data_IF_264040255333
#
_entry.id   IF_264040255333
#
_cell.length_a   1.000
_cell.length_b   1.000
_cell.length_c   1.000
_cell.angle_alpha   90.00
_cell.angle_beta   90.00
_cell.angle_gamma   90.00
#
_symmetry.space_group_name_H-M   'P 1'
#
loop_
_entity.id
_entity.type
_entity.pdbx_description
1 polymer ?
#
# COMPACT_ATOMS: atom_id res chain seq x y z
N UNK A 1 23.70 -3.93 -5.88
CA UNK A 1 22.33 -2.67 -5.41
C UNK A 1 21.22 -3.11 -4.90
N UNK A 2 20.42 -3.00 -3.71
CA UNK A 2 19.74 -4.17 -3.56
C UNK A 2 18.21 -3.57 -4.00
N UNK A 3 17.12 -3.94 -4.96
CA UNK A 3 16.15 -3.71 -5.29
C UNK A 3 14.97 -3.61 -4.63
N UNK A 4 14.18 -2.82 -5.01
CA UNK A 4 12.88 -2.58 -4.31
C UNK A 4 11.36 -2.75 -5.47
N UNK A 5 10.58 -3.52 -5.33
CA UNK A 5 9.65 -4.01 -6.17
C UNK A 5 8.21 -3.57 -5.83
N UNK A 6 7.73 -3.01 -6.72
CA UNK A 6 6.31 -2.56 -6.44
C UNK A 6 5.48 -2.85 -7.32
N UNK A 7 4.79 -3.53 -7.07
CA UNK A 7 3.54 -4.40 -7.68
C UNK A 7 1.98 -4.04 -7.17
N UNK A 8 1.26 -3.31 -8.10
CA UNK A 8 -0.22 -2.90 -7.85
C UNK A 8 -1.36 -3.38 -9.17
N UNK A 9 -1.56 -4.45 -8.89
CA UNK A 9 -2.79 -4.89 -9.81
C UNK A 9 -4.40 -4.58 -9.05
N UNK A 10 -5.26 -3.89 -9.48
CA UNK A 10 -6.63 -3.90 -9.35
C UNK A 10 -7.43 -4.02 -10.50
N UNK A 11 -8.14 -5.46 -9.95
CA UNK A 11 -9.85 -5.77 -11.28
C UNK A 11 -11.18 -5.12 -10.71
N UNK A 12 -11.81 -4.39 -11.18
CA UNK A 12 -13.16 -4.53 -11.23
C UNK A 12 -13.72 -3.68 -12.12
N UNK A 13 -15.19 -3.51 -12.12
CA UNK A 13 -16.11 -2.53 -13.04
C UNK A 13 -16.63 -1.45 -12.07
N UNK A 14 -16.54 -0.05 -13.26
CA UNK A 14 -17.18 0.93 -12.24
C UNK A 14 -18.35 1.74 -11.93
N UNK A 15 -18.18 2.19 -10.42
CA UNK A 15 -19.06 3.39 -10.40
C UNK A 15 -18.93 3.89 -8.71
N UNK A 16 -19.05 5.40 -9.20
CA UNK A 16 -18.46 6.23 -8.02
C UNK A 16 -18.51 6.45 -6.36
N UNK A 17 -18.27 6.93 -5.23
CA UNK A 17 -19.14 6.94 -4.16
C UNK A 17 -18.11 8.26 -3.74
N UNK A 18 -18.94 9.10 -3.53
CA UNK A 18 -18.84 10.74 -2.91
C UNK A 18 -19.67 10.18 -1.47
N UNK A 19 -19.15 10.40 -0.76
CA UNK A 19 -19.52 11.01 0.86
C UNK A 19 -18.61 11.89 1.54
N UNK A 20 -18.99 13.09 1.82
CA UNK A 20 -17.91 14.01 3.13
C UNK A 20 -17.77 13.82 3.92
N UNK A 21 -17.02 14.36 4.35
CA UNK A 21 -16.86 14.26 6.04
C UNK A 21 -16.05 15.50 6.11
N UNK A 22 -16.38 16.32 7.62
CA UNK A 22 -16.31 17.51 7.88
C UNK A 22 -15.61 17.80 9.19
N UNK A 23 -14.59 19.05 9.09
CA UNK A 23 -13.72 19.29 9.83
C UNK A 23 -12.41 19.84 9.00
N UNK A 24 -11.76 21.11 8.72
CA UNK A 24 -10.87 21.82 8.91
C UNK A 24 -9.60 20.82 8.48
N UNK A 25 -9.28 20.62 10.07
CA UNK A 25 -8.09 19.55 9.94
C UNK A 25 -8.21 17.98 9.69
N UNK A 26 -9.55 17.99 9.61
CA UNK A 26 -10.09 16.05 9.46
C UNK A 26 -9.86 15.84 7.58
N UNK A 27 -10.06 17.01 7.09
CA UNK A 27 -9.52 17.32 5.92
C UNK A 27 -8.48 16.99 4.70
N UNK A 28 -7.02 16.89 5.69
CA UNK A 28 -5.75 17.33 5.70
C UNK A 28 -5.59 15.36 4.53
N UNK A 29 -5.90 14.61 5.12
CA UNK A 29 -5.37 13.52 4.62
C UNK A 29 -6.42 13.03 3.49
N UNK A 30 -7.54 13.00 3.38
CA UNK A 30 -8.48 12.77 2.22
C UNK A 30 -8.11 14.13 0.89
N UNK A 31 -7.66 15.29 1.38
CA UNK A 31 -6.98 16.30 0.35
C UNK A 31 -6.05 15.63 -0.44
N UNK A 32 -4.75 15.10 0.79
CA UNK A 32 -3.90 14.99 -0.09
C UNK A 32 -3.51 13.66 -0.84
N UNK A 33 -4.71 12.82 -0.16
CA UNK A 33 -4.61 11.60 -1.31
C UNK A 33 -5.40 11.72 -2.31
N UNK A 34 -6.61 12.60 -2.37
CA UNK A 34 -7.18 12.99 -4.02
C UNK A 34 -6.02 13.94 -4.70
N UNK A 35 -5.35 14.79 -4.01
CA UNK A 35 -4.65 15.36 -5.00
C UNK A 35 -3.50 14.52 -5.34
N UNK A 36 -3.21 13.82 -4.69
CA UNK A 36 -1.95 12.51 -5.63
C UNK A 36 -2.75 11.80 -6.43
N UNK A 37 -3.85 10.85 -5.67
CA UNK A 37 -5.00 10.34 -6.92
C UNK A 37 -4.86 11.26 -8.24
N UNK A 38 -4.75 12.56 -8.62
CA UNK A 38 -4.96 13.37 -9.61
C UNK A 38 -3.81 13.10 -10.11
N UNK A 39 -2.60 13.50 -9.59
CA UNK A 39 -1.25 13.06 -10.31
C UNK A 39 -0.80 12.27 -10.80
N UNK A 40 -1.05 10.95 -9.91
CA UNK A 40 -0.74 9.78 -10.21
C UNK A 40 -1.57 9.22 -11.36
N UNK A 41 -3.08 9.75 -11.79
CA UNK A 41 -3.78 9.02 -12.89
C UNK A 41 -3.16 9.43 -14.02
N UNK A 42 -2.68 11.00 -13.87
CA UNK A 42 -2.19 12.33 -15.21
C UNK A 42 -1.35 11.17 -15.56
N UNK A 43 -0.25 10.41 -15.12
CA UNK A 43 0.94 9.64 -15.32
C UNK A 43 0.61 8.30 -15.89
N UNK A 44 -0.43 7.54 -14.88
CA UNK A 44 -0.62 6.17 -15.26
C UNK A 44 -1.91 5.89 -16.06
N UNK A 45 -2.36 7.24 -16.96
CA UNK A 45 -3.23 7.25 -18.02
C UNK A 45 -2.57 7.54 -19.10
N UNK A 46 -1.35 8.19 -18.96
CA UNK A 46 -0.23 8.35 -20.31
C UNK A 46 -0.17 6.87 -20.98
N UNK A 47 -0.84 7.46 -22.60
CA UNK A 47 -0.78 6.42 -23.10
C UNK A 47 -1.47 5.20 -23.10
N UNK A 48 -2.35 5.16 -22.44
CA UNK A 48 -3.33 4.05 -21.88
C UNK A 48 -4.58 3.75 -22.82
N UNK A 49 -4.19 2.73 -23.35
CA UNK A 49 -5.46 2.53 -24.00
C UNK A 49 -6.23 1.87 -24.30
N UNK A 50 -6.48 0.68 -22.77
CA UNK A 50 -7.12 0.05 -22.57
C UNK A 50 -7.70 0.22 -21.31
N UNK A 51 -8.46 0.00 -20.98
CA UNK A 51 -9.44 -0.48 -19.57
C UNK A 51 -8.16 -0.56 -18.23
N UNK A 52 -8.45 0.71 -17.50
CA UNK A 52 -7.48 0.98 -16.38
C UNK A 52 -8.05 0.52 -15.05
N UNK A 53 -7.60 0.58 -14.03
CA UNK A 53 -8.30 0.33 -12.75
C UNK A 53 -7.90 0.43 -12.11
N UNK A 54 -7.57 1.43 -11.25
CA UNK A 54 -6.65 1.39 -9.92
C UNK A 54 -7.11 2.06 -8.70
N UNK A 55 -6.22 1.37 -7.31
CA UNK A 55 -6.75 2.39 -6.12
C UNK A 55 -5.68 3.03 -5.74
N UNK A 56 -5.78 4.77 -5.74
CA UNK A 56 -4.53 5.26 -5.26
C UNK A 56 -4.65 5.36 -4.58
N UNK A 57 -5.72 4.97 -3.00
CA UNK A 57 -5.36 4.47 -1.84
C UNK A 57 -4.72 3.62 -1.10
N UNK A 58 -4.28 2.61 -2.55
CA UNK A 58 -3.26 1.65 -1.99
C UNK A 58 -2.19 1.84 -2.32
N UNK A 59 -1.78 2.71 -3.14
CA UNK A 59 -0.59 3.17 -3.96
C UNK A 59 -0.40 4.20 -2.65
N UNK A 60 -1.14 5.36 -2.51
CA UNK A 60 -0.57 6.22 -0.62
C UNK A 60 -0.52 5.30 -0.05
N UNK A 61 -0.90 4.32 0.72
CA UNK A 61 -0.88 3.13 1.52
C UNK A 61 0.63 2.76 1.54
N UNK A 62 1.25 2.58 0.53
CA UNK A 62 2.64 1.71 0.31
C UNK A 62 3.07 2.77 -0.03
N UNK A 63 3.01 3.96 -0.37
CA UNK A 63 4.30 5.08 -0.36
C UNK A 63 4.52 5.65 1.22
N UNK A 64 3.53 5.50 1.81
CA UNK A 64 3.33 6.08 3.36
C UNK A 64 3.97 4.98 4.09
N UNK A 65 4.00 3.33 3.82
CA UNK A 65 4.89 2.91 4.35
C UNK A 65 6.12 2.86 4.46
N UNK A 66 6.26 3.01 2.87
CA UNK A 66 7.97 3.90 2.20
C UNK A 66 8.63 4.94 2.84
N UNK A 67 7.92 5.99 3.47
CA UNK A 67 8.28 7.27 3.55
C UNK A 67 8.23 6.53 5.46
N UNK A 68 7.67 5.68 5.79
CA UNK A 68 7.84 5.90 7.39
C UNK A 68 9.33 5.03 7.48
N UNK A 69 9.46 4.26 6.65
CA UNK A 69 10.76 3.14 6.44
C UNK A 69 12.10 4.02 6.58
N UNK A 70 12.24 5.54 5.37
CA UNK A 70 12.87 6.02 5.08
C UNK A 70 13.54 7.18 5.88
N UNK A 71 14.49 7.72 5.54
CA UNK A 71 15.35 8.88 6.27
C UNK A 71 15.42 9.78 4.56
N UNK A 72 16.13 11.25 5.58
CA UNK A 72 16.49 12.04 4.78
C UNK A 72 15.68 12.52 3.73
N UNK A 73 16.39 12.68 1.89
CA UNK A 73 15.69 13.36 0.92
C UNK A 73 15.06 12.03 0.37
N UNK A 74 15.13 10.88 0.81
CA UNK A 74 14.26 10.17 -0.01
C UNK A 74 13.20 9.88 0.59
N UNK A 75 12.83 10.06 1.51
CA UNK A 75 11.56 10.31 2.76
C UNK A 75 11.32 11.65 2.45
N UNK A 76 11.88 12.79 1.82
CA UNK A 76 10.95 14.06 1.68
C UNK A 76 10.38 14.13 0.51
N UNK A 77 10.81 13.27 -0.29
CA UNK A 77 10.56 13.11 -2.06
C UNK A 77 9.15 12.39 -2.18
N UNK A 78 9.37 10.91 -0.92
CA UNK A 78 7.96 10.69 -1.31
C UNK A 78 7.17 11.13 -0.41
N UNK A 79 7.10 12.10 0.45
CA UNK A 79 6.21 13.02 1.71
C UNK A 79 5.65 14.16 0.05
N UNK A 80 6.64 14.49 -0.33
CA UNK A 80 6.29 15.37 -1.52
C UNK A 80 5.41 14.85 -2.65
N UNK A 81 5.37 13.80 -2.81
CA UNK A 81 4.34 12.77 -3.74
C UNK A 81 3.24 12.45 -3.10
N UNK A 82 2.92 12.40 -1.87
CA UNK A 82 1.93 12.45 -0.92
C UNK A 82 1.09 13.56 -1.01
N UNK A 83 2.03 14.70 -1.24
CA UNK A 83 1.02 15.92 -0.77
C UNK A 83 0.54 16.13 0.35
N UNK A 84 1.51 15.45 1.42
CA UNK A 84 1.19 15.57 2.83
C UNK A 84 1.97 16.10 3.52
N UNK A 85 1.77 16.93 3.04
CA UNK A 85 2.19 18.51 4.50
C UNK A 85 2.31 18.41 6.00
N UNK A 86 3.14 18.52 6.47
CA UNK A 86 3.43 18.00 8.28
C UNK A 86 3.37 16.28 8.52
N UNK A 87 4.31 15.47 7.59
CA UNK A 87 3.92 14.05 7.71
C UNK A 87 4.27 13.35 9.16
N UNK A 88 4.96 13.93 9.58
CA UNK A 88 5.72 13.50 11.06
C UNK A 88 4.51 14.04 11.97
N UNK A 89 4.07 15.16 12.27
CA UNK A 89 2.99 15.62 13.50
C UNK A 89 1.64 14.46 12.85
N UNK A 90 1.47 14.34 11.70
CA UNK A 90 0.19 13.56 11.02
C UNK A 90 0.44 12.14 12.02
N UNK A 91 1.91 11.44 11.49
CA UNK A 91 2.29 9.61 11.67
C UNK A 91 2.08 10.03 13.47
N UNK A 92 2.31 10.69 14.15
CA UNK A 92 3.01 10.75 15.59
C UNK A 92 1.53 10.90 15.77
N UNK A 93 0.55 11.85 15.54
CA UNK A 93 -1.19 12.14 15.85
C UNK A 93 -1.71 10.69 15.91
N UNK A 94 -1.54 9.68 14.68
CA UNK A 94 -2.18 8.49 14.23
C UNK A 94 -1.12 7.63 15.22
N UNK A 95 -0.28 7.70 16.12
CA UNK A 95 0.87 6.72 16.68
C UNK A 95 0.12 7.07 18.00
N UNK A 96 -0.25 8.18 18.67
CA UNK A 96 -0.38 8.80 20.30
C UNK A 96 -2.36 8.77 20.36
N UNK A 97 -2.93 8.89 18.86
CA UNK A 97 -4.31 9.17 19.28
C UNK A 97 -5.12 7.71 19.03
N UNK A 98 -4.71 6.55 18.08
CA UNK A 98 -5.37 5.42 17.94
C UNK A 98 -5.05 3.97 18.54
N UNK A 99 -6.06 3.47 19.71
CA UNK A 99 -7.19 2.66 19.80
C UNK A 99 -8.39 3.47 18.60
N UNK A 100 -8.34 4.09 18.10
CA UNK A 100 -9.50 4.57 17.05
C UNK A 100 -8.94 4.79 15.63
N UNK A 101 -9.35 3.46 14.48
CA UNK A 101 -9.66 3.62 13.15
C UNK A 101 -9.68 5.34 13.17
N UNK A 102 -8.97 5.38 11.83
CA UNK A 102 -8.90 5.58 10.93
C UNK A 102 -9.00 5.70 9.44
N UNK A 103 -9.60 6.73 8.75
CA UNK A 103 -9.86 6.34 7.48
C UNK A 103 -9.74 4.51 6.92
N UNK A 104 -8.49 4.05 7.20
CA UNK A 104 -7.92 2.86 6.84
C UNK A 104 -9.48 1.72 7.53
N UNK A 105 -9.56 1.90 8.49
CA UNK A 105 -11.13 0.72 9.29
C UNK A 105 -12.18 0.95 8.88
N UNK A 106 -12.52 1.96 8.05
CA UNK A 106 -13.77 2.25 7.44
C UNK A 106 -13.40 1.91 5.86
N UNK A 107 -12.74 1.81 5.34
CA UNK A 107 -12.65 1.33 4.03
C UNK A 107 -12.50 -0.08 4.46
N UNK A 108 -11.81 -0.99 5.40
CA UNK A 108 -11.60 -2.44 5.75
C UNK A 108 -12.71 -2.95 5.91
N UNK A 109 -13.74 -2.43 6.43
CA UNK A 109 -14.95 -2.90 7.03
C UNK A 109 -16.11 -3.10 6.21
N UNK A 110 -16.08 -2.97 4.88
CA UNK A 110 -17.30 -3.31 3.45
C UNK A 110 -17.19 -4.83 3.04
N UNK A 111 -18.34 -5.23 3.52
CA UNK A 111 -18.18 -6.70 2.62
C UNK A 111 -17.84 -7.00 0.84
N UNK A 112 -18.43 -6.02 0.24
CA UNK A 112 -17.91 -5.74 -1.01
C UNK A 112 -16.17 -5.20 -0.99
N UNK A 113 -15.20 -4.83 -0.32
CA UNK A 113 -13.96 -4.28 -0.40
C UNK A 113 -13.26 -5.54 0.29
N UNK A 114 -12.22 -6.30 -0.18
CA UNK A 114 -11.53 -6.76 0.13
C UNK A 114 -9.85 -6.05 0.26
N UNK A 115 -9.02 -6.52 0.84
CA UNK A 115 -7.55 -5.73 0.63
C UNK A 115 -6.83 -6.68 1.27
N UNK A 116 -5.70 -6.88 0.45
CA UNK A 116 -4.21 -7.55 1.07
C UNK A 116 -2.82 -6.50 0.55
N UNK A 117 -2.85 -6.83 2.61
CA UNK A 117 -1.35 -5.50 2.39
C UNK A 117 -0.83 -6.14 3.59
N UNK A 118 0.74 -6.57 2.80
CA UNK A 118 2.27 -7.19 3.85
C UNK A 118 3.75 -6.55 2.89
N UNK A 119 4.32 -6.28 3.40
CA UNK A 119 5.54 -6.62 3.57
C UNK A 119 5.96 -7.83 3.48
N UNK A 120 6.70 -8.37 2.49
CA UNK A 120 7.73 -9.44 2.60
C UNK A 120 9.23 -8.83 2.79
N UNK A 121 9.88 -9.31 4.01
CA UNK A 121 11.31 -8.94 3.83
C UNK A 121 12.55 -10.23 3.48
N UNK A 122 13.58 -9.93 2.86
CA UNK A 122 14.45 -11.02 2.20
C UNK A 122 15.09 -11.65 3.74
N UNK A 123 15.00 -13.13 4.32
CA UNK A 123 15.29 -13.32 5.36
C UNK A 123 16.63 -13.08 5.83
N UNK A 124 17.23 -12.70 5.14
CA UNK A 124 18.79 -12.34 5.77
C UNK A 124 18.73 -10.78 5.99
N UNK A 125 17.70 -10.15 5.92
CA UNK A 125 17.49 -8.71 6.56
C UNK A 125 16.69 -8.25 7.56
N UNK A 126 17.63 -8.26 8.90
CA UNK A 126 16.83 -8.13 10.30
C UNK A 126 16.13 -6.58 10.23
N UNK A 127 14.79 -6.58 10.53
CA UNK A 127 13.72 -5.63 10.56
C UNK A 127 13.76 -5.03 11.68
N UNK A 128 14.20 -4.02 11.77
CA UNK A 128 13.89 -2.68 13.36
C UNK A 128 12.72 -3.01 14.32
N UNK A 129 12.57 -3.52 15.06
CA UNK A 129 11.26 -3.73 16.23
C UNK A 129 10.48 -2.36 16.01
N UNK A 130 10.45 -1.51 16.48
CA UNK A 130 10.54 -0.09 15.62
C UNK A 130 9.63 -0.05 14.42
N UNK A 131 10.10 -0.59 13.73
CA UNK A 131 9.25 -0.18 12.05
C UNK A 131 8.55 -1.43 12.53
N UNK A 132 8.74 -2.63 12.43
CA UNK A 132 7.56 -3.91 12.43
C UNK A 132 6.36 -3.20 12.86
N UNK A 133 6.43 -2.57 14.60
CA UNK A 133 5.46 -2.33 15.18
C UNK A 133 4.84 -1.46 14.80
N UNK A 134 5.08 -0.25 13.93
CA UNK A 134 4.80 1.00 13.17
C UNK A 134 3.73 0.17 12.01
N UNK A 135 4.49 -0.57 11.23
CA UNK A 135 3.67 -0.91 10.03
C UNK A 135 2.40 -1.79 10.69
N UNK A 136 2.44 -2.57 12.04
CA UNK A 136 1.16 -3.22 12.50
C UNK A 136 -0.11 -2.47 13.10
N UNK A 137 0.33 -0.70 13.92
CA UNK A 137 -0.59 -0.54 14.50
C UNK A 137 -0.62 0.72 13.54
N UNK A 138 -0.30 1.41 12.81
CA UNK A 138 -0.81 2.44 12.23
C UNK A 138 -0.79 2.68 11.24
N UNK A 139 -0.25 1.49 10.01
CA UNK A 139 -0.70 1.09 8.32
C UNK A 139 -1.49 -0.30 8.42
N UNK A 140 -1.84 -1.17 9.82
CA UNK A 140 -2.80 -2.00 9.58
C UNK A 140 -2.03 -3.50 8.89
N UNK A 141 -0.85 -3.39 8.69
CA UNK A 141 0.20 -4.40 7.44
C UNK A 141 1.08 -5.23 8.14
N UNK A 142 1.15 -5.90 7.72
CA UNK A 142 2.28 -7.34 8.54
C UNK A 142 3.42 -7.46 7.75
N UNK A 143 4.62 -7.75 8.34
CA UNK A 143 6.06 -7.94 7.80
C UNK A 143 6.14 -9.49 8.55
N UNK A 144 6.56 -10.06 6.78
CA UNK A 144 7.08 -11.65 6.93
C UNK A 144 8.46 -11.61 6.69
N UNK A 145 9.18 -12.71 6.79
CA UNK A 145 10.28 -12.54 6.36
C UNK A 145 10.13 -14.12 4.79
N UNK A 146 10.98 -13.57 3.72
CA UNK A 146 10.77 -14.48 2.37
C UNK A 146 12.35 -14.70 1.86
N UNK A 147 12.75 -16.01 1.88
CA UNK A 147 13.75 -16.15 0.28
C UNK A 147 13.37 -16.24 -0.44
N UNK A 148 13.67 -14.82 -1.15
CA UNK A 148 13.55 -14.32 -2.37
C UNK A 148 14.56 -15.12 -3.22
N UNK A 149 15.43 -15.71 -3.23
CA UNK A 149 16.71 -16.48 -4.10
C UNK A 149 15.73 -17.61 -4.47
N UNK A 150 14.82 -18.31 -3.74
CA UNK A 150 13.81 -19.39 -4.11
C UNK A 150 12.71 -18.63 -4.90
N UNK A 151 12.90 -18.21 -5.93
CA UNK A 151 11.83 -17.29 -6.82
C UNK A 151 10.38 -17.48 -6.77
N UNK A 152 10.20 -18.91 -7.56
CA UNK A 152 9.26 -19.50 -7.70
C UNK A 152 8.41 -19.55 -6.18
N UNK A 153 9.17 -20.48 -5.13
CA UNK A 153 8.09 -20.58 -3.94
C UNK A 153 8.19 -19.07 -3.24
N UNK A 154 8.70 -17.81 -3.30
CA UNK A 154 8.37 -16.58 -3.06
C UNK A 154 7.13 -16.10 -3.81
N UNK A 155 6.93 -16.25 -4.76
CA UNK A 155 6.05 -15.75 -6.45
C UNK A 155 4.72 -16.36 -5.65
N UNK A 156 5.07 -17.93 -5.71
CA UNK A 156 3.90 -18.78 -4.89
C UNK A 156 3.08 -18.61 -3.71
N UNK A 157 4.27 -18.45 -2.61
CA UNK A 157 3.25 -18.29 -1.78
C UNK A 157 2.99 -16.07 -1.40
N UNK A 158 3.90 -15.30 -2.27
CA UNK A 158 2.60 -14.15 -2.20
C UNK A 158 1.15 -14.66 -3.05
N UNK A 159 1.00 -15.16 -4.43
CA UNK A 159 -0.04 -15.10 -5.30
C UNK A 159 -0.81 -16.09 -4.07
N UNK A 160 -0.67 -16.72 -3.61
CA UNK A 160 -1.70 -17.50 -2.65
C UNK A 160 -2.00 -17.32 -0.96
N UNK A 161 -1.41 -16.00 -0.64
CA UNK A 161 -1.68 -15.04 0.30
C UNK A 161 -2.47 -14.16 -0.38
N UNK A 162 -2.69 -13.54 -1.43
CA UNK A 162 -3.31 -12.39 -2.10
C UNK A 162 -4.90 -13.02 -2.53
N UNK A 163 -4.39 -14.46 -2.11
CA UNK A 163 -5.55 -14.66 -3.21
C UNK A 163 -6.58 -15.31 -2.25
N UNK A 164 -5.81 -15.48 -0.68
CA UNK A 164 -6.74 -15.84 0.21
C UNK A 164 -7.41 -14.61 0.79
N UNK A 165 -6.99 -13.72 1.03
CA UNK A 165 -7.09 -12.21 1.44
C UNK A 165 -8.10 -11.67 0.31
N UNK A 166 -8.34 -12.02 -0.77
CA UNK A 166 -8.82 -11.20 -1.71
C UNK A 166 -10.42 -11.88 -2.28
N UNK A 167 -9.95 -13.49 -2.06
CA UNK A 167 -10.44 -14.03 -3.05
C UNK A 167 -10.72 -14.31 -4.56
N UNK A 168 -10.37 -13.12 -4.89
CA UNK A 168 -10.09 -13.43 -6.39
C UNK A 168 -9.18 -12.72 -7.29
N UNK A 169 -8.02 -12.05 -6.54
CA UNK A 169 -6.67 -11.39 -7.25
C UNK A 169 -5.59 -12.96 -7.24
N UNK A 170 -5.52 -13.60 -8.38
CA UNK A 170 -4.33 -14.87 -8.33
C UNK A 170 -3.52 -14.12 -9.77
N UNK A 171 -2.19 -14.68 -9.29
CA UNK A 171 -0.77 -14.45 -10.14
C UNK A 171 -0.52 -12.74 -10.35
N UNK A 172 -0.76 -12.43 -8.52
CA UNK A 172 -0.24 -11.11 -8.85
C UNK A 172 1.15 -10.72 -8.68
N UNK A 173 2.24 -11.56 -8.72
CA UNK A 173 3.23 -11.18 -8.95
C UNK A 173 3.51 -12.64 -9.81
N UNK A 174 4.68 -12.94 -10.76
CA UNK A 174 5.79 -14.31 -11.14
C UNK A 174 6.91 -14.34 -10.71
N UNK A 175 7.35 -15.43 -10.67
CA UNK A 175 8.45 -15.87 -10.52
C UNK A 175 9.87 -14.91 -10.84
N UNK A 176 9.86 -14.06 -12.03
CA UNK A 176 10.62 -13.33 -12.79
C UNK A 176 11.03 -12.31 -11.79
N UNK A 177 9.62 -11.82 -11.34
CA UNK A 177 9.69 -10.42 -10.47
C UNK A 177 10.78 -10.96 -9.13
N UNK A 178 11.36 -12.23 -9.00
CA UNK A 178 12.21 -11.80 -7.65
C UNK A 178 13.19 -12.68 -7.85
N UNK A 179 14.62 -12.21 -7.35
CA UNK A 179 15.74 -12.60 -7.64
C UNK A 179 16.88 -12.77 -6.12
N UNK A 180 17.63 -13.38 -5.90
CA UNK A 180 18.89 -13.13 -4.95
C UNK A 180 19.25 -11.60 -3.88
N UNK A 181 18.67 -10.48 -4.99
CA UNK A 181 19.13 -9.23 -4.99
C UNK A 181 18.06 -8.36 -4.19
N UNK A 182 16.22 -8.74 -4.54
CA UNK A 182 15.74 -8.67 -3.85
C UNK A 182 15.70 -8.55 -2.04
N UNK A 183 15.21 -7.44 -1.79
CA UNK A 183 15.47 -7.02 -0.53
C UNK A 183 14.16 -7.25 0.37
N UNK A 184 13.14 -6.11 -0.31
CA UNK A 184 11.78 -6.50 0.12
C UNK A 184 10.94 -6.32 -1.05
N UNK A 185 9.28 -6.75 -0.98
CA UNK A 185 8.47 -6.54 -1.45
C UNK A 185 7.67 -6.07 -0.71
N UNK A 186 6.62 -4.41 -1.40
CA UNK A 186 5.42 -4.04 -0.57
C UNK A 186 4.46 -4.93 -1.31
N UNK A 187 3.49 -5.72 -0.99
CA UNK A 187 1.84 -6.20 -1.77
C UNK A 187 1.35 -5.58 -0.93
N UNK A 188 0.36 -4.74 -1.94
CA UNK A 188 -0.58 -4.32 -1.68
C UNK A 188 -2.03 -5.01 -3.00
N UNK A 189 -2.83 -5.24 -2.79
CA UNK A 189 -3.71 -5.83 -3.36
C UNK A 189 -5.27 -5.42 -2.92
N UNK A 190 -6.42 -4.60 -3.88
CA UNK A 190 -7.57 -4.74 -3.61
C UNK A 190 -8.72 -4.78 -4.43
N UNK A 191 -9.82 -5.67 -4.19
CA UNK A 191 -10.73 -6.07 -4.65
C UNK A 191 -11.98 -5.55 -4.25
N UNK A 192 -12.86 -4.97 -4.99
CA UNK A 192 -14.13 -4.28 -5.05
C UNK A 192 -15.74 -5.35 -5.81
N UNK A 193 -15.96 -5.39 -4.86
CA UNK A 193 -17.31 -6.24 -5.46
C UNK A 193 -18.75 -5.61 -4.75
N UNK A 194 -19.09 -5.26 -5.56
CA UNK A 194 -20.69 -4.42 -5.04
C UNK A 194 -21.46 -5.99 -5.09
N UNK A 195 -22.92 -5.83 -4.54
CA UNK A 195 -23.83 -6.94 -4.18
C UNK A 195 -24.44 -6.81 -5.06
#
# INVERSE_FOLDING_TARGET
MKTLILLFIVATTCLSFSHGLGGSESKVIPNSINQMSIDFFKVALDNQADNFVCSPFSVAHVLAISAFGSQGNTRDEIITVLHMKNYYKYIEKLHKKYNLTGSFDLVMKSDSLKMANKMYVNENISVKPNFKNGITSIFKSDVESLNFKNSFDAADKINNWVEKETNNIKNLVKSYDFDDQTALALIDAVYFKDN
#
